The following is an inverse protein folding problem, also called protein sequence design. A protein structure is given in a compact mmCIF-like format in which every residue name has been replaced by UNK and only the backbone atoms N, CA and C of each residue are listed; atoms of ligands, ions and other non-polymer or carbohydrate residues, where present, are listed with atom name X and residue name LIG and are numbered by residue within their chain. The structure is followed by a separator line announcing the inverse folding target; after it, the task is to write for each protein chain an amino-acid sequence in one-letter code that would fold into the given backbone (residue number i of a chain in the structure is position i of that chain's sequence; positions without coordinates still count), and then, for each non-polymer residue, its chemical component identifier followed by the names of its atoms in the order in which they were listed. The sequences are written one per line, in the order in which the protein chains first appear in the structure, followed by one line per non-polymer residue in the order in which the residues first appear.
data_IF_903395796748
#
_entry.id   IF_903395796748
#
_cell.length_a   1.000
_cell.length_b   1.000
_cell.length_c   1.000
_cell.angle_alpha   90.00
_cell.angle_beta   90.00
_cell.angle_gamma   90.00
#
_symmetry.space_group_name_H-M   'P 1'
#
loop_
_entity.id
_entity.type
_entity.pdbx_description
1 polymer ?
#
# COMPACT_ATOMS: atom_id res chain seq x y z
N UNK A 1 5.54 10.37 1.79
CA UNK A 1 5.85 9.29 2.28
C UNK A 1 7.29 8.17 1.79
N UNK A 2 7.61 7.32 0.75
CA UNK A 2 8.87 6.52 0.51
C UNK A 2 9.68 6.91 0.60
N UNK A 3 9.96 8.26 0.04
CA UNK A 3 11.03 9.21 0.34
C UNK A 3 11.55 9.67 1.90
N UNK A 4 10.97 10.00 2.25
CA UNK A 4 11.27 10.58 3.72
C UNK A 4 11.68 9.85 5.00
N UNK A 5 11.53 8.21 4.26
CA UNK A 5 12.04 7.45 5.22
C UNK A 5 13.99 7.32 5.22
N UNK A 6 14.24 8.00 3.85
CA UNK A 6 15.92 8.21 3.83
C UNK A 6 16.35 9.57 4.27
N UNK A 7 15.54 10.18 5.03
CA UNK A 7 15.85 11.46 5.19
C UNK A 7 15.33 11.88 6.82
N UNK A 8 16.66 12.64 7.64
CA UNK A 8 16.78 13.13 9.12
C UNK A 8 16.00 14.40 8.94
N UNK A 9 14.91 14.21 10.12
CA UNK A 9 13.93 15.15 10.48
C UNK A 9 15.04 16.21 11.64
N UNK A 10 14.66 17.52 10.22
CA UNK A 10 15.23 18.53 11.08
C UNK A 10 13.82 19.63 12.33
N UNK A 11 14.07 18.67 13.40
CA UNK A 11 12.75 19.42 14.37
C UNK A 11 12.95 20.87 14.38
N UNK A 12 13.81 21.68 14.04
CA UNK A 12 14.51 23.02 14.48
C UNK A 12 12.94 23.50 13.55
N UNK A 13 12.80 23.07 12.12
CA UNK A 13 11.71 23.40 11.17
C UNK A 13 10.63 22.68 11.42
N UNK A 14 10.39 21.52 11.54
CA UNK A 14 8.80 20.84 11.60
C UNK A 14 7.78 21.82 11.81
N UNK A 15 7.44 22.74 13.21
CA UNK A 15 6.72 23.73 13.53
C UNK A 15 6.64 25.04 11.95
N UNK A 16 7.36 25.09 11.28
CA UNK A 16 7.09 26.16 10.10
C UNK A 16 6.01 25.32 8.91
N UNK A 17 6.92 24.15 8.91
CA UNK A 17 5.96 22.93 8.32
C UNK A 17 4.79 22.95 8.59
N UNK A 18 4.28 22.77 9.99
CA UNK A 18 3.40 22.97 10.47
C UNK A 18 2.52 23.69 10.17
N UNK A 19 2.67 25.15 10.42
CA UNK A 19 1.74 26.56 10.04
C UNK A 19 1.67 26.04 8.73
N UNK A 20 2.29 25.67 7.65
CA UNK A 20 2.55 25.61 6.42
C UNK A 20 0.75 24.84 5.85
N UNK A 21 0.79 24.23 6.43
CA UNK A 21 -0.34 23.20 6.49
C UNK A 21 -1.96 23.84 6.31
N UNK A 22 -1.85 25.06 7.21
CA UNK A 22 -3.15 25.95 7.54
C UNK A 22 -2.66 27.11 6.82
N UNK A 23 -1.65 27.63 6.29
CA UNK A 23 -1.77 29.16 5.92
C UNK A 23 -1.02 28.94 4.56
N UNK A 24 -0.35 28.21 4.02
CA UNK A 24 -0.44 27.87 2.65
C UNK A 24 0.82 28.32 1.84
N UNK A 25 1.34 29.60 2.80
CA UNK A 25 2.68 30.08 1.84
C UNK A 25 3.76 29.80 2.12
N UNK A 26 4.12 29.19 0.54
CA UNK A 26 5.60 28.87 0.18
C UNK A 26 6.44 29.52 0.70
N UNK A 27 6.48 30.74 0.40
CA UNK A 27 7.60 31.80 0.58
C UNK A 27 7.82 31.90 1.69
N UNK A 28 6.85 31.96 2.74
CA UNK A 28 7.20 32.47 4.28
C UNK A 28 7.89 31.56 4.83
N UNK A 29 7.40 29.88 4.10
CA UNK A 29 7.83 28.63 4.43
C UNK A 29 9.53 28.37 4.15
N UNK A 30 10.10 28.84 2.90
CA UNK A 30 11.41 29.45 2.65
C UNK A 30 12.10 29.83 3.29
N UNK A 31 11.44 31.11 3.60
CA UNK A 31 12.21 32.15 4.43
C UNK A 31 12.76 31.44 5.57
N UNK A 32 11.72 30.54 6.28
CA UNK A 32 11.62 30.02 7.77
C UNK A 32 12.43 28.78 7.93
N UNK A 33 12.52 27.96 6.60
CA UNK A 33 13.53 26.97 6.60
C UNK A 33 14.62 27.03 6.37
N UNK A 34 15.04 27.89 5.11
CA UNK A 34 16.20 28.11 4.50
C UNK A 34 16.10 27.29 3.27
N UNK A 35 15.08 26.07 3.08
CA UNK A 35 14.90 25.32 1.55
C UNK A 35 14.65 26.32 0.85
N UNK A 36 15.44 26.04 -0.26
CA UNK A 36 15.25 26.93 -1.64
C UNK A 36 13.83 26.36 -2.49
N UNK A 37 12.50 26.88 -2.12
CA UNK A 37 11.53 26.34 -2.82
C UNK A 37 11.12 27.20 -3.99
N UNK A 38 11.61 28.45 -3.85
CA UNK A 38 11.10 29.15 -5.80
C UNK A 38 10.40 28.73 -6.53
N UNK A 39 10.57 27.44 -6.70
CA UNK A 39 9.98 27.08 -8.16
C UNK A 39 8.56 26.53 -7.96
N UNK A 40 8.40 26.33 -6.52
CA UNK A 40 7.00 25.34 -5.66
C UNK A 40 5.55 26.41 -5.91
N UNK A 41 5.87 26.93 -6.85
CA UNK A 41 4.81 28.26 -6.65
C UNK A 41 3.49 27.66 -8.15
N UNK A 42 4.19 26.65 -8.83
CA UNK A 42 3.50 26.45 -9.78
C UNK A 42 2.72 24.54 -9.38
N UNK A 43 1.76 24.22 -8.85
CA UNK A 43 1.38 23.14 -8.77
C UNK A 43 1.17 22.01 -9.75
N UNK A 44 1.16 22.47 -10.97
CA UNK A 44 1.58 21.43 -12.54
C UNK A 44 2.73 21.30 -12.56
N UNK A 45 3.77 21.59 -11.92
CA UNK A 45 5.36 20.90 -12.72
C UNK A 45 5.67 20.28 -11.99
N UNK A 46 5.94 19.07 -12.85
CA UNK A 46 5.90 17.92 -12.11
C UNK A 46 7.58 17.76 -11.50
N UNK A 47 7.40 17.28 -10.47
CA UNK A 47 8.26 17.59 -9.29
C UNK A 47 9.66 17.08 -9.56
N UNK A 48 9.01 15.82 -10.99
CA UNK A 48 10.67 15.32 -11.30
C UNK A 48 11.23 15.81 -11.87
N UNK A 49 11.01 16.84 -12.98
CA UNK A 49 11.39 17.93 -13.80
C UNK A 49 12.40 18.69 -13.28
N UNK A 50 12.19 18.96 -12.25
CA UNK A 50 12.73 20.22 -11.69
C UNK A 50 13.28 19.65 -9.89
N UNK A 51 14.61 19.43 -10.26
CA UNK A 51 15.31 19.31 -9.04
C UNK A 51 15.27 20.55 -8.11
N UNK A 52 14.85 20.67 -7.31
CA UNK A 52 14.60 21.77 -5.77
C UNK A 52 15.56 21.10 -5.05
N UNK A 53 15.54 20.16 -4.55
CA UNK A 53 16.00 19.42 -3.29
C UNK A 53 16.74 17.80 -4.18
N UNK A 54 18.06 17.29 -4.44
CA UNK A 54 18.37 16.71 -4.58
C UNK A 54 19.04 15.91 -3.54
N UNK A 55 19.49 14.48 -4.03
CA UNK A 55 19.94 13.10 -2.45
C UNK A 55 19.86 13.76 -1.13
N UNK A 56 20.86 14.29 -0.41
CA UNK A 56 20.58 13.97 1.12
C UNK A 56 19.17 15.24 1.62
N UNK A 57 19.38 16.62 0.85
CA UNK A 57 18.93 17.64 1.13
C UNK A 57 17.47 17.38 0.78
N UNK A 58 16.79 16.49 -0.19
CA UNK A 58 15.85 16.20 -0.74
C UNK A 58 15.29 15.09 0.44
N UNK A 59 15.64 14.64 0.89
CA UNK A 59 15.16 13.16 1.75
C UNK A 59 15.06 13.93 2.90
N UNK A 60 15.61 14.84 3.39
CA UNK A 60 15.66 15.82 4.70
C UNK A 60 14.46 16.76 4.78
N UNK A 61 13.94 17.50 3.72
CA UNK A 61 13.20 18.12 3.65
C UNK A 61 11.88 17.06 3.92
N UNK A 62 11.77 15.80 3.03
CA UNK A 62 10.74 15.38 2.71
C UNK A 62 10.53 14.62 4.04
N UNK A 63 11.05 14.29 4.82
CA UNK A 63 11.27 14.02 6.39
C UNK A 63 10.95 14.88 7.44
N UNK A 64 11.13 15.92 7.00
CA UNK A 64 10.59 17.08 7.94
C UNK A 64 9.38 17.72 7.82
N UNK A 65 8.84 17.88 6.11
CA UNK A 65 7.76 18.23 5.94
C UNK A 65 6.74 16.46 6.53
N UNK A 66 6.81 15.56 6.29
CA UNK A 66 6.00 14.31 6.78
C UNK A 66 6.27 14.68 8.51
N UNK A 67 7.30 14.92 9.42
CA UNK A 67 7.15 15.17 10.46
C UNK A 67 6.14 16.32 11.21
N UNK A 68 6.28 17.26 10.01
CA UNK A 68 5.43 18.40 10.26
C UNK A 68 3.83 18.54 10.12
N UNK A 69 3.87 17.51 9.03
CA UNK A 69 2.10 17.20 8.60
C UNK A 69 1.82 16.31 9.72
N UNK A 70 2.27 15.24 10.49
CA UNK A 70 1.81 14.68 11.61
C UNK A 70 1.76 15.16 12.52
N UNK A 71 2.27 16.25 13.16
CA UNK A 71 2.75 17.17 14.19
C UNK A 71 1.48 18.31 14.01
N UNK A 72 0.43 18.36 12.91
CA UNK A 72 -0.30 19.57 12.52
C UNK A 72 -1.52 18.58 12.65
N UNK A 73 -1.14 17.79 12.16
CA UNK A 73 -2.54 16.78 12.25
C UNK A 73 -3.35 16.11 13.85
N UNK A 74 -2.00 15.94 14.81
CA UNK A 74 -2.34 15.54 15.93
C UNK A 74 -3.09 16.71 17.09
N UNK A 75 -2.19 17.88 16.76
CA UNK A 75 -2.80 19.16 17.23
C UNK A 75 -4.35 19.40 17.05
N UNK A 76 -4.49 18.46 15.68
CA UNK A 76 -6.19 19.03 15.38
C UNK A 76 -6.82 17.92 15.89
N UNK A 77 -6.16 16.61 16.43
CA UNK A 77 -6.73 15.32 16.65
C UNK A 77 -7.13 15.20 18.46
N UNK A 78 -5.83 15.93 19.06
CA UNK A 78 -5.72 16.19 20.47
C UNK A 78 -7.56 17.31 20.55
N UNK A 79 -7.13 18.12 19.65
CA UNK A 79 -8.97 19.41 20.15
C UNK A 79 -9.49 18.06 20.00
N UNK A 80 -9.64 17.66 18.74
CA UNK A 80 -11.19 17.08 18.92
C UNK A 80 -11.32 15.83 19.99
N UNK A 81 -10.82 15.04 20.58
CA UNK A 81 -10.94 14.12 20.98
C UNK A 81 -11.10 14.76 22.73
N UNK A 82 -10.62 15.85 23.19
CA UNK A 82 -10.93 16.69 23.96
C UNK A 82 -12.48 17.34 24.24
N UNK A 83 -12.71 17.75 23.11
CA UNK A 83 -14.03 18.49 22.91
C UNK A 83 -15.28 16.94 22.46
N UNK A 84 -15.02 15.74 22.39
CA UNK A 84 -15.80 14.79 21.67
C UNK A 84 -15.89 13.42 23.11
N UNK A 85 -14.38 13.68 23.65
CA UNK A 85 -14.66 12.50 24.52
C UNK A 85 -14.87 10.91 23.95
N UNK A 86 -14.47 11.04 22.97
CA UNK A 86 -14.67 9.50 22.52
C UNK A 86 -13.28 8.39 21.80
N UNK A 87 -13.68 7.32 22.17
CA UNK A 87 -12.83 6.25 21.61
C UNK A 87 -12.72 5.43 20.91
N UNK A 88 -14.14 5.58 19.59
CA UNK A 88 -14.11 5.01 18.15
C UNK A 88 -13.67 6.30 17.11
N UNK A 89 -12.47 6.20 16.52
CA UNK A 89 -12.41 7.64 15.36
C UNK A 89 -12.22 6.83 13.97
N UNK A 90 -13.05 7.74 13.05
CA UNK A 90 -13.03 7.04 11.75
C UNK A 90 -11.98 7.99 10.93
N UNK A 91 -11.03 8.03 10.37
CA UNK A 91 -10.40 8.57 9.32
C UNK A 91 -10.85 8.74 7.87
N UNK A 92 -10.99 9.63 7.03
CA UNK A 92 -11.36 9.83 6.21
C UNK A 92 -10.63 11.04 5.36
N UNK A 93 -10.82 11.22 4.00
CA UNK A 93 -10.22 12.08 3.09
C UNK A 93 -8.59 11.84 2.82
N UNK A 94 -8.31 12.00 1.58
CA UNK A 94 -6.69 12.14 1.06
C UNK A 94 -5.43 12.14 2.11
N UNK A 95 -5.64 12.63 3.41
CA UNK A 95 -5.00 12.60 4.50
C UNK A 95 -5.19 11.28 5.17
N UNK A 96 -6.24 10.27 5.27
CA UNK A 96 -6.20 8.99 5.61
C UNK A 96 -5.60 7.92 4.66
N UNK A 97 -5.11 8.67 3.54
CA UNK A 97 -3.99 7.39 2.97
C UNK A 97 -2.51 7.53 3.64
N UNK A 98 -2.31 8.80 4.59
CA UNK A 98 -0.92 8.86 5.21
C UNK A 98 -0.93 7.89 6.65
N UNK A 99 -0.32 6.76 6.04
CA UNK A 99 0.37 5.84 6.84
C UNK A 99 0.68 5.30 8.04
N UNK A 100 1.84 6.21 8.02
CA UNK A 100 2.75 6.77 9.00
C UNK A 100 2.25 7.67 10.43
N UNK A 101 1.76 8.73 9.63
CA UNK A 101 0.55 9.22 10.89
C UNK A 101 -0.46 8.31 11.29
N UNK A 102 -1.25 7.53 10.49
CA UNK A 102 -1.88 6.21 10.91
C UNK A 102 -1.73 5.77 11.98
N UNK A 103 -0.64 5.13 12.01
CA UNK A 103 0.19 4.16 13.11
C UNK A 103 0.99 4.67 14.14
N UNK A 104 1.18 6.18 13.68
CA UNK A 104 1.20 6.92 15.14
C UNK A 104 0.35 7.54 15.84
N UNK A 105 -1.02 7.17 15.23
CA UNK A 105 -2.28 7.84 16.10
C UNK A 105 -2.61 6.36 16.88
N UNK A 106 -2.74 5.21 16.25
CA UNK A 106 -2.84 3.97 16.75
C UNK A 106 -1.80 3.66 18.18
N UNK A 107 -0.53 4.45 17.91
CA UNK A 107 0.49 3.75 19.21
C UNK A 107 0.35 4.85 20.06
N UNK A 108 0.23 6.16 19.67
CA UNK A 108 0.15 7.13 20.59
C UNK A 108 -0.96 7.77 21.74
N UNK A 109 -2.14 7.38 20.92
CA UNK A 109 -3.30 7.56 21.48
C UNK A 109 -4.49 6.16 22.21
N UNK A 110 -4.97 6.19 23.34
CA UNK A 110 -6.08 5.12 23.70
C UNK A 110 -7.51 5.37 22.53
N UNK A 111 -7.05 5.07 21.44
CA UNK A 111 -8.53 5.06 20.37
C UNK A 111 -8.79 3.70 19.60
N UNK A 112 -9.81 3.75 19.24
CA UNK A 112 -10.10 2.40 17.97
C UNK A 112 -10.02 3.12 16.68
N UNK A 113 -9.20 3.38 15.92
CA UNK A 113 -8.96 3.75 14.89
C UNK A 113 -9.35 3.33 14.04
N UNK A 114 -10.03 3.67 12.74
CA UNK A 114 -10.21 3.11 11.75
C UNK A 114 -10.09 4.02 10.42
N UNK A 115 -9.47 3.67 9.45
CA UNK A 115 -8.97 3.85 8.12
C UNK A 115 -9.86 2.99 6.98
N UNK A 116 -10.55 3.54 6.22
CA UNK A 116 -11.60 2.46 5.11
C UNK A 116 -10.28 2.28 4.15
N UNK A 117 -10.71 1.22 3.65
CA UNK A 117 -9.85 1.10 2.17
C UNK A 117 -10.04 1.85 1.00
N UNK A 118 -10.92 2.77 0.66
CA UNK A 118 -10.75 4.07 -0.01
C UNK A 118 -11.66 5.60 0.55
N UNK A 119 -10.64 5.89 1.54
CA UNK A 119 -10.41 7.29 2.37
C UNK A 119 -10.84 8.28 1.48
N UNK A 120 -10.38 8.21 0.25
CA UNK A 120 -10.25 9.78 -0.35
C UNK A 120 -11.30 9.39 -1.25
N UNK A 121 -11.22 10.21 -2.30
CA UNK A 121 -12.53 10.35 -3.16
C UNK A 121 -13.01 9.37 -3.74
N UNK A 122 -11.97 8.30 -4.41
CA UNK A 122 -12.33 6.83 -4.59
C UNK A 122 -13.83 6.38 -3.95
N UNK A 123 -13.86 6.78 -2.60
CA UNK A 123 -15.08 6.54 -1.57
C UNK A 123 -16.12 7.28 -1.75
N UNK A 124 -16.47 7.96 -2.46
CA UNK A 124 -17.59 9.06 -2.75
C UNK A 124 -19.03 8.58 -3.22
N UNK A 125 -18.48 7.42 -4.10
CA UNK A 125 -19.57 6.77 -5.19
C UNK A 125 -20.18 6.20 -3.93
N UNK A 126 -19.50 5.26 -3.22
CA UNK A 126 -19.90 3.85 -2.34
C UNK A 126 -20.70 4.55 -1.05
N UNK A 127 -20.21 5.79 -0.64
CA UNK A 127 -20.31 6.84 0.46
C UNK A 127 -21.79 7.30 0.24
N UNK A 128 -21.58 7.60 -1.49
CA UNK A 128 -23.03 8.21 -1.95
C UNK A 128 -24.31 7.31 -1.74
N UNK A 129 -24.18 6.20 -2.08
CA UNK A 129 -25.12 4.54 -1.94
C UNK A 129 -25.32 4.42 -0.88
N UNK A 130 -24.62 4.38 0.26
CA UNK A 130 -24.90 4.03 1.72
C UNK A 130 -25.79 5.04 2.20
N UNK A 131 -25.75 6.45 2.22
CA UNK A 131 -26.18 7.63 2.16
C UNK A 131 -27.56 7.23 1.66
N UNK A 132 -27.67 6.64 0.41
CA UNK A 132 -29.36 6.59 -0.01
C UNK A 132 -29.89 4.87 0.51
N UNK A 133 -28.99 3.67 0.26
CA UNK A 133 -30.13 2.75 0.50
C UNK A 133 -29.89 2.36 2.10
N UNK A 134 -28.98 3.17 2.60
CA UNK A 134 -29.07 2.51 4.44
C UNK A 134 -28.96 1.36 4.77
N UNK A 135 -27.83 0.54 4.26
CA UNK A 135 -27.65 -1.00 4.05
C UNK A 135 -27.80 -1.26 5.88
N UNK A 136 -28.63 -2.04 6.59
CA UNK A 136 -29.14 -2.51 7.80
C UNK A 136 -27.78 -3.64 8.42
N UNK A 137 -27.26 -3.90 7.40
CA UNK A 137 -26.11 -5.23 7.43
C UNK A 137 -25.09 -4.75 7.09
N UNK A 138 -23.72 -5.22 7.38
CA UNK A 138 -22.88 -4.94 7.55
C UNK A 138 -22.17 -5.29 6.06
N UNK A 139 -22.06 -4.48 5.03
CA UNK A 139 -21.17 -4.44 3.75
C UNK A 139 -20.03 -4.46 3.62
N UNK A 140 -19.28 -5.32 2.56
CA UNK A 140 -17.95 -5.35 2.27
C UNK A 140 -17.64 -3.74 1.46
N UNK A 141 -16.81 -3.35 2.44
CA UNK A 141 -16.43 -2.05 1.42
C UNK A 141 -15.04 -1.63 0.25
N UNK A 142 -14.61 -3.06 0.85
CA UNK A 142 -13.56 -2.90 -0.47
C UNK A 142 -13.19 -3.54 -1.80
N UNK A 143 -14.04 -4.70 -1.44
CA UNK A 143 -14.02 -6.07 -2.81
C UNK A 143 -16.00 -5.72 -3.53
N UNK A 144 -16.29 -4.64 -3.65
CA UNK A 144 -17.16 -4.15 -4.43
C UNK A 144 -16.76 -3.11 -6.02
N UNK A 145 -15.83 -3.74 -6.43
CA UNK A 145 -15.32 -3.36 -8.05
C UNK A 145 -16.05 -4.22 -9.03
N UNK A 146 -15.55 -4.09 -10.23
CA UNK A 146 -15.72 -5.08 -11.72
C UNK A 146 -15.46 -6.67 -11.61
N UNK A 147 -15.40 -7.29 -11.92
CA UNK A 147 -15.24 -8.85 -12.71
C UNK A 147 -14.29 -7.94 -13.47
N UNK A 148 -13.20 -8.90 -14.03
CA UNK A 148 -12.61 -8.46 -15.33
C UNK A 148 -13.99 -8.31 -16.59
N UNK A 149 -13.34 -7.13 -16.94
CA UNK A 149 -14.35 -7.25 -18.10
C UNK A 149 -14.37 -8.01 -19.05
N UNK A 150 -13.60 -8.39 -19.91
CA UNK A 150 -13.51 -9.54 -20.72
C UNK A 150 -13.50 -10.82 -20.30
N UNK A 151 -13.93 -11.43 -19.26
CA UNK A 151 -13.69 -12.62 -18.67
C UNK A 151 -14.56 -13.47 -19.12
N UNK A 152 -15.80 -13.11 -19.93
CA UNK A 152 -16.48 -14.43 -21.27
C UNK A 152 -15.54 -14.47 -22.25
N UNK A 153 -14.40 -13.93 -22.50
CA UNK A 153 -13.47 -14.16 -23.86
C UNK A 153 -11.91 -14.80 -23.10
N UNK A 154 -12.29 -15.33 -21.86
CA UNK A 154 -11.10 -15.97 -21.36
C UNK A 154 -10.64 -17.04 -22.25
N UNK A 155 -11.41 -18.37 -22.67
CA UNK A 155 -11.19 -19.19 -23.21
C UNK A 155 -10.24 -18.43 -24.79
N UNK A 156 -10.81 -17.97 -25.72
CA UNK A 156 -9.80 -17.45 -26.63
C UNK A 156 -8.84 -16.74 -26.47
N UNK A 157 -8.72 -15.73 -25.26
CA UNK A 157 -7.45 -15.23 -25.10
C UNK A 157 -6.49 -16.29 -24.90
N UNK A 158 -7.09 -17.70 -24.67
CA UNK A 158 -5.70 -18.38 -23.70
C UNK A 158 -5.06 -19.18 -24.73
N UNK A 159 -5.92 -18.74 -26.21
CA UNK A 159 -5.64 -20.27 -27.63
C UNK A 159 -3.90 -19.96 -27.65
N UNK A 160 -3.05 -20.95 -27.79
CA UNK A 160 -1.77 -20.57 -28.18
C UNK A 160 -0.52 -20.66 -27.41
N UNK A 161 -1.93 -20.35 -25.65
CA UNK A 161 -1.11 -19.66 -24.39
C UNK A 161 -0.66 -20.91 -23.82
N UNK A 162 0.64 -21.03 -22.90
CA UNK A 162 0.12 -21.78 -22.22
C UNK A 162 0.03 -21.66 -20.77
N UNK A 163 -0.91 -22.74 -20.39
CA UNK A 163 -1.84 -22.30 -19.39
C UNK A 163 -2.06 -23.76 -18.90
N UNK A 164 -2.56 -24.03 -17.34
CA UNK A 164 -3.43 -24.62 -16.72
C UNK A 164 -3.58 -24.53 -15.45
N UNK A 165 -4.83 -25.86 -14.88
CA UNK A 165 -5.51 -25.34 -13.40
C UNK A 165 -4.46 -25.35 -12.54
N UNK A 166 -4.31 -24.34 -11.37
CA UNK A 166 -3.28 -24.31 -10.52
C UNK A 166 -4.13 -24.95 -9.19
N UNK A 167 -3.01 -24.97 -7.90
CA UNK A 167 -3.68 -25.16 -6.40
C UNK A 167 -2.98 -24.24 -5.81
N UNK A 168 -3.25 -23.87 -4.82
CA UNK A 168 -2.35 -23.16 -3.65
C UNK A 168 -0.97 -23.80 -3.23
N UNK A 169 -0.96 -25.30 -3.34
CA UNK A 169 0.45 -25.60 -3.23
C UNK A 169 1.49 -25.68 -4.29
N UNK A 170 0.74 -25.71 -5.34
CA UNK A 170 1.72 -25.28 -6.75
C UNK A 170 2.19 -23.53 -6.46
N UNK A 171 0.82 -22.45 -6.51
CA UNK A 171 1.41 -21.08 -6.27
C UNK A 171 2.26 -20.75 -5.47
N UNK A 172 2.60 -21.81 -4.18
CA UNK A 172 3.35 -21.46 -2.67
C UNK A 172 4.73 -22.34 -3.50
N UNK A 173 5.08 -23.03 -3.91
CA UNK A 173 6.14 -23.49 -4.34
C UNK A 173 6.76 -22.66 -5.60
N UNK A 174 5.89 -21.95 -6.61
CA UNK A 174 6.34 -21.24 -7.02
C UNK A 174 7.03 -19.97 -7.06
N UNK A 175 6.39 -19.00 -5.89
CA UNK A 175 6.66 -18.23 -5.34
C UNK A 175 7.85 -18.51 -4.04
N UNK A 176 7.82 -19.67 -3.52
CA UNK A 176 8.89 -19.93 -2.72
C UNK A 176 10.51 -19.99 -3.80
N UNK A 177 10.52 -20.10 -5.25
CA UNK A 177 11.16 -20.56 -5.91
C UNK A 177 11.70 -18.72 -6.70
N UNK A 178 10.98 -17.61 -6.27
CA UNK A 178 11.30 -16.49 -6.06
C UNK A 178 10.45 -16.09 -7.59
N UNK A 179 9.43 -16.81 -8.00
CA UNK A 179 8.71 -16.09 -9.05
C UNK A 179 7.64 -15.12 -8.61
N UNK A 180 7.39 -13.88 -9.76
CA UNK A 180 6.72 -13.43 -9.95
C UNK A 180 5.36 -13.51 -10.34
N UNK A 181 4.12 -13.24 -9.48
CA UNK A 181 3.26 -13.61 -9.89
C UNK A 181 2.06 -12.82 -10.25
N UNK A 182 1.62 -12.60 -11.37
CA UNK A 182 -0.22 -11.39 -11.07
C UNK A 182 -1.57 -12.02 -10.65
N UNK A 183 -2.34 -11.82 -10.10
CA UNK A 183 -3.54 -12.86 -9.35
C UNK A 183 -4.67 -11.55 -9.39
N UNK A 184 -5.56 -12.22 -10.67
CA UNK A 184 -6.83 -11.52 -11.00
C UNK A 184 -8.04 -12.70 -10.34
N UNK A 185 -8.36 -12.06 -8.99
CA UNK A 185 -9.52 -13.25 -8.71
C UNK A 185 -10.58 -11.93 -7.97
N UNK A 186 -11.40 -12.76 -8.27
CA UNK A 186 -12.75 -12.18 -8.08
C UNK A 186 -12.89 -10.21 -8.62
N UNK A 187 -14.50 -9.85 -7.78
CA UNK A 187 -14.17 -8.74 -8.22
C UNK A 187 -13.21 -7.37 -7.96
N UNK A 188 -12.73 -6.25 -8.48
CA UNK A 188 -11.58 -5.65 -7.68
C UNK A 188 -11.85 -5.07 -6.51
N UNK A 189 -10.89 -4.67 -6.07
CA UNK A 189 -11.25 -3.42 -5.11
C UNK A 189 -11.41 -2.38 -5.41
N UNK A 190 -12.20 -1.92 -4.78
CA UNK A 190 -12.31 -0.36 -4.68
C UNK A 190 -11.81 0.66 -3.94
N UNK A 191 -11.14 0.99 -4.44
CA UNK A 191 -10.10 2.48 -4.01
C UNK A 191 -8.72 2.11 -4.11
N UNK A 192 -7.54 2.87 -3.66
CA UNK A 192 -6.09 3.27 -4.56
C UNK A 192 -4.94 2.62 -4.04
N UNK A 193 -6.23 0.95 -3.18
CA UNK A 193 -4.80 -0.30 -2.89
C UNK A 193 -5.38 -1.35 -3.55
N UNK A 194 -4.19 -2.02 -4.17
CA UNK A 194 -4.36 -3.58 -4.55
C UNK A 194 -4.67 -4.39 -2.78
N UNK A 195 -5.66 -5.52 -2.97
CA UNK A 195 -5.76 -5.77 -1.35
C UNK A 195 -6.28 -7.25 -2.25
N UNK A 196 -5.81 -7.87 -3.18
CA UNK A 196 -5.63 -8.62 -3.16
C UNK A 196 -6.23 -9.40 -4.49
N UNK A 197 -7.08 -9.03 -5.12
CA UNK A 197 -8.10 -9.29 -6.41
C UNK A 197 -7.43 -8.43 -7.73
N UNK A 198 -6.35 -7.86 -7.61
CA UNK A 198 -5.70 -7.25 -8.42
C UNK A 198 -3.97 -6.92 -7.87
N UNK A 199 -3.61 -8.14 -7.89
CA UNK A 199 -2.21 -7.97 -7.28
C UNK A 199 -1.14 -8.59 -7.94
N UNK A 200 0.38 -7.61 -7.57
CA UNK A 200 1.61 -8.31 -8.15
C UNK A 200 2.01 -9.36 -6.45
N UNK A 201 1.97 -10.37 -7.10
CA UNK A 201 3.02 -10.80 -5.76
C UNK A 201 4.04 -11.42 -6.02
N UNK A 202 5.01 -11.65 -4.38
CA UNK A 202 6.29 -12.91 -4.36
C UNK A 202 6.47 -13.39 -3.52
N UNK A 203 7.68 -13.60 -3.39
CA UNK A 203 7.90 -13.90 -1.51
C UNK A 203 9.45 -12.87 -1.38
N UNK A 204 8.95 -11.90 -0.76
CA UNK A 204 9.80 -11.15 0.09
C UNK A 204 11.32 -11.20 0.94
N UNK A 205 11.46 -12.63 1.00
CA UNK A 205 12.94 -12.94 1.62
C UNK A 205 13.79 -12.64 0.33
N UNK A 206 13.55 -12.53 -1.09
CA UNK A 206 14.73 -12.40 -1.93
C UNK A 206 15.11 -10.97 -1.38
N UNK A 207 16.46 -10.63 -1.99
CA UNK A 207 17.10 -9.11 -1.46
C UNK A 207 16.96 -8.44 -2.48
N UNK A 208 17.17 -8.67 -3.85
CA UNK A 208 17.02 -8.11 -5.06
C UNK A 208 15.33 -7.75 -5.42
N UNK A 209 14.24 -8.28 -4.59
CA UNK A 209 12.73 -8.61 -5.48
C UNK A 209 12.17 -7.28 -5.63
N UNK A 210 12.50 -6.01 -4.35
CA UNK A 210 12.50 -4.74 -4.94
C UNK A 210 12.79 -4.23 -5.66
N UNK A 211 14.40 -4.57 -6.46
CA UNK A 211 15.34 -3.82 -7.24
C UNK A 211 14.06 -4.59 -8.50
N UNK A 212 13.99 -5.52 -8.70
CA UNK A 212 13.48 -5.94 -9.87
C UNK A 212 12.20 -5.51 -9.99
N UNK A 213 11.23 -5.56 -9.03
CA UNK A 213 9.96 -5.13 -9.08
C UNK A 213 9.52 -4.00 -9.37
N UNK A 214 10.91 -2.43 -8.95
CA UNK A 214 10.81 -1.73 -9.12
C UNK A 214 11.02 -1.21 -10.98
N UNK A 215 12.03 -1.79 -11.61
CA UNK A 215 12.61 -1.12 -12.39
C UNK A 215 11.89 -2.41 -13.73
N UNK A 216 12.11 -3.92 -13.58
CA UNK A 216 11.69 -4.80 -14.45
C UNK A 216 10.11 -4.98 -14.65
N UNK A 217 9.15 -4.58 -13.54
CA UNK A 217 7.89 -4.87 -13.37
C UNK A 217 7.25 -3.31 -13.59
N UNK A 218 7.61 -2.69 -12.47
CA UNK A 218 6.73 -1.54 -11.79
C UNK A 218 7.00 -0.21 -12.91
N UNK A 219 8.57 0.25 -13.64
CA UNK A 219 9.20 0.77 -14.35
C UNK A 219 9.15 2.47 -13.79
N UNK A 220 9.44 2.25 -12.15
CA UNK A 220 9.03 3.31 -11.05
C UNK A 220 10.55 3.28 -10.20
N UNK A 221 10.35 4.51 -9.48
CA UNK A 221 11.44 5.14 -8.59
C UNK A 221 12.10 3.98 -7.50
N UNK A 222 12.98 3.62 -7.32
CA UNK A 222 13.95 2.48 -7.08
C UNK A 222 13.06 2.97 -5.31
N UNK A 223 13.92 4.32 -4.63
CA UNK A 223 12.99 4.38 -3.63
C UNK A 223 11.44 3.36 -2.79
N UNK A 224 10.53 3.50 -3.87
CA UNK A 224 9.21 3.00 -3.33
C UNK A 224 9.08 1.50 -3.04
N UNK A 225 8.73 1.98 -1.63
CA UNK A 225 8.58 0.35 -1.33
C UNK A 225 7.55 -0.22 -1.51
N UNK A 226 7.34 -1.76 -0.86
CA UNK A 226 6.07 -2.52 -1.24
C UNK A 226 5.38 -2.81 0.21
N UNK A 227 4.66 -3.25 0.22
CA UNK A 227 3.63 -3.87 1.37
C UNK A 227 3.27 -5.55 1.52
N UNK A 228 3.27 -5.62 2.74
CA UNK A 228 3.53 -7.52 3.16
C UNK A 228 2.40 -7.29 3.28
N UNK A 229 2.06 -8.75 2.85
CA UNK A 229 0.30 -9.11 3.53
C UNK A 229 1.09 -10.32 4.33
N UNK A 230 0.02 -10.85 5.36
CA UNK A 230 0.18 -12.24 6.44
C UNK A 230 -1.01 -12.37 6.90
N UNK A 231 -0.95 -13.59 7.82
CA UNK A 231 -2.29 -14.22 8.12
C UNK A 231 -2.22 -13.04 9.79
N UNK A 232 -3.32 -12.52 10.38
CA UNK A 232 -3.64 -11.76 11.32
C UNK A 232 -2.97 -12.08 12.46
N UNK A 233 -3.64 -13.68 12.55
CA UNK A 233 -2.97 -14.41 13.79
C UNK A 233 -1.28 -14.41 13.89
N UNK A 234 -0.42 -14.60 12.80
CA UNK A 234 0.85 -14.26 12.58
C UNK A 234 1.57 -12.99 12.86
N UNK A 235 0.31 -11.58 12.71
CA UNK A 235 1.42 -10.43 12.40
C UNK A 235 2.01 -9.87 13.93
N UNK A 236 1.75 -10.32 15.31
CA UNK A 236 2.47 -9.71 16.05
C UNK A 236 3.90 -10.69 16.00
N UNK A 237 3.80 -11.89 15.51
CA UNK A 237 4.95 -12.81 15.45
C UNK A 237 6.40 -11.81 14.39
N UNK A 238 5.87 -11.23 13.29
CA UNK A 238 7.26 -10.32 12.31
C UNK A 238 7.02 -8.66 12.47
N UNK A 239 5.66 -8.28 13.17
CA UNK A 239 5.54 -7.05 13.11
C UNK A 239 5.38 -6.53 14.68
N UNK A 240 5.62 -4.87 15.18
CA UNK A 240 5.60 -4.16 16.22
C UNK A 240 4.43 -3.18 15.78
N UNK A 241 3.31 -3.22 16.64
CA UNK A 241 2.53 -2.19 16.94
C UNK A 241 1.22 -2.54 18.09
N UNK A 242 0.45 -1.48 18.74
CA UNK A 242 -0.08 -1.25 19.86
C UNK A 242 -1.12 -2.49 19.61
N UNK A 243 -1.36 -2.88 18.45
CA UNK A 243 -2.55 -3.56 18.16
C UNK A 243 -2.77 -4.16 16.80
N UNK A 244 -3.45 -4.95 16.15
CA UNK A 244 -3.29 -5.42 14.52
C UNK A 244 -5.22 -5.40 14.47
N UNK A 245 -5.99 -4.40 15.19
CA UNK A 245 -6.64 -4.32 14.56
C UNK A 245 -6.62 -3.50 13.22
N UNK A 246 -7.49 -3.58 12.40
CA UNK A 246 -8.58 -3.00 11.00
C UNK A 246 -7.04 -2.31 10.49
N UNK A 247 -6.27 -3.76 10.01
CA UNK A 247 -5.28 -3.89 9.45
C UNK A 247 -5.75 -4.59 7.76
N UNK A 248 -6.40 -4.69 7.81
CA UNK A 248 -6.93 -5.98 6.11
C UNK A 248 -6.49 -4.71 5.09
N UNK A 249 -6.80 -3.42 5.14
CA UNK A 249 -6.80 -2.01 4.24
C UNK A 249 -5.55 -1.38 4.09
N UNK A 250 -4.41 -1.83 4.25
CA UNK A 250 -2.98 -1.23 4.32
C UNK A 250 -3.15 0.27 4.66
N UNK A 251 -4.28 0.55 5.57
CA UNK A 251 -3.80 1.93 6.68
C UNK A 251 -2.91 2.25 6.90
N UNK A 252 -2.10 1.38 7.44
CA UNK A 252 -1.12 1.49 8.63
C UNK A 252 -0.01 0.86 8.13
N UNK A 253 0.96 1.47 9.07
CA UNK A 253 2.87 1.10 8.75
C UNK A 253 3.49 0.75 10.38
N UNK A 254 2.78 -0.48 10.59
CA UNK A 254 3.85 -0.78 11.78
C UNK A 254 5.36 -1.00 11.46
N UNK A 255 5.85 -1.22 12.49
CA UNK A 255 7.87 -1.99 12.55
C UNK A 255 7.91 -3.24 12.33
N UNK A 256 8.57 -3.42 11.47
CA UNK A 256 9.04 -5.12 11.31
C UNK A 256 10.27 -5.33 12.48
N UNK A 257 9.88 -6.44 12.79
CA UNK A 257 11.20 -6.77 14.51
C UNK A 257 12.08 -7.04 13.52
N UNK A 258 13.00 -6.60 14.68
CA UNK A 258 14.52 -6.56 14.28
C UNK A 258 14.93 -8.31 13.76
N UNK A 259 14.45 -9.32 14.20
CA UNK A 259 15.25 -10.61 14.04
C UNK A 259 14.30 -10.71 12.74
N UNK A 260 13.54 -10.24 12.10
CA UNK A 260 12.63 -10.33 10.80
C UNK A 260 13.06 -9.18 9.78
N UNK A 261 14.19 -8.40 9.68
CA UNK A 261 14.33 -7.49 8.99
C UNK A 261 15.25 -8.22 7.75
N UNK A 262 16.15 -8.78 7.96
CA UNK A 262 17.01 -9.39 7.13
C UNK A 262 16.52 -10.56 6.06
N UNK A 263 15.04 -10.89 7.09
CA UNK A 263 14.41 -12.88 6.62
C UNK A 263 13.56 -11.42 5.77
N UNK A 264 12.93 -10.50 5.38
CA UNK A 264 12.35 -10.06 4.81
C UNK A 264 12.06 -8.51 3.95
N UNK A 265 13.83 -8.63 3.27
CA UNK A 265 14.62 -6.94 2.96
C UNK A 265 13.24 -6.46 1.82
N UNK A 266 12.63 -6.88 1.09
CA UNK A 266 11.69 -6.65 -0.28
C UNK A 266 10.56 -5.77 0.68
N UNK A 267 9.78 -5.90 1.90
CA UNK A 267 8.73 -5.26 2.19
C UNK A 267 9.90 -4.17 4.06
N UNK A 268 10.44 -4.35 4.11
CA UNK A 268 11.12 -3.77 5.12
C UNK A 268 12.27 -2.34 4.43
N UNK A 269 10.93 -1.48 5.21
CA UNK A 269 11.16 0.06 4.56
C UNK A 269 12.43 0.92 5.12
N UNK A 270 12.92 2.01 5.03
CA UNK A 270 14.47 2.40 5.39
C UNK A 270 14.13 2.93 6.60
N UNK A 271 13.19 3.09 7.04
CA UNK A 271 12.86 3.57 8.42
C UNK A 271 12.20 2.45 9.25
N UNK A 272 12.23 1.03 8.67
CA UNK A 272 12.00 0.15 9.32
C UNK A 272 10.30 -0.33 9.30
N UNK A 273 9.16 0.51 8.73
CA UNK A 273 8.33 0.54 8.82
C UNK A 273 7.63 -0.59 7.86
N UNK A 274 6.85 -1.04 7.85
CA UNK A 274 5.91 -1.80 6.37
C UNK A 274 4.65 -1.46 6.51
N UNK A 275 4.01 -1.22 5.19
CA UNK A 275 2.24 -1.31 5.28
C UNK A 275 1.65 -2.15 5.10
N UNK A 276 1.43 -2.91 6.67
CA UNK A 276 1.03 -4.26 6.47
C UNK A 276 -0.65 -4.05 6.15
N UNK A 277 -0.56 -5.33 5.22
CA UNK A 277 -2.12 -6.03 4.96
C UNK A 277 -2.36 -7.73 5.96
N UNK A 278 -2.88 -7.67 6.72
CA UNK A 278 -3.73 -8.75 8.02
C UNK A 278 -5.30 -9.17 6.85
N UNK A 279 -4.58 -10.64 6.95
CA UNK A 279 -5.63 -11.18 5.86
C UNK A 279 -6.38 -12.46 7.02
N UNK A 280 -7.63 -12.12 7.09
CA UNK A 280 -8.73 -13.52 7.72
C UNK A 280 -8.82 -14.24 6.47
N UNK A 281 -9.70 -15.40 6.91
CA UNK A 281 -10.27 -16.20 6.26
C UNK A 281 -11.60 -15.36 5.10
N UNK A 282 -12.48 -14.75 6.76
CA UNK A 282 -13.67 -13.62 6.30
C UNK A 282 -13.11 -12.70 5.49
N UNK A 283 -12.23 -12.01 5.65
CA UNK A 283 -11.33 -10.61 4.89
C UNK A 283 -11.10 -11.12 2.93
N UNK A 284 -10.60 -12.30 3.10
CA UNK A 284 -9.54 -13.01 2.00
C UNK A 284 -9.35 -14.26 1.51
N UNK A 285 -10.58 -15.29 1.50
CA UNK A 285 -10.12 -16.36 1.19
C UNK A 285 -9.22 -17.00 0.92
N UNK A 286 -9.00 -16.72 -0.51
CA UNK A 286 -8.20 -16.91 -1.44
C UNK A 286 -6.63 -16.64 -1.10
N UNK A 287 -5.99 -15.75 -0.16
CA UNK A 287 -4.85 -15.37 0.05
C UNK A 287 -4.65 -15.87 1.50
N UNK A 288 -5.87 -16.15 2.28
CA UNK A 288 -6.05 -17.07 3.71
C UNK A 288 -5.59 -18.22 3.40
N UNK A 289 -5.89 -18.92 2.31
CA UNK A 289 -5.48 -20.66 1.86
C UNK A 289 -3.82 -20.29 1.22
N UNK A 290 -3.51 -19.30 0.82
CA UNK A 290 -2.69 -19.60 -0.21
C UNK A 290 -1.62 -19.39 1.30
N UNK A 291 -1.48 -17.99 2.15
CA UNK A 291 -0.48 -18.42 2.93
C UNK A 291 -0.30 -19.54 3.87
N UNK A 292 -1.53 -20.44 4.44
CA UNK A 292 -1.75 -21.62 4.41
C UNK A 292 -0.46 -22.56 4.05
N UNK A 293 -0.80 -22.46 3.13
CA UNK A 293 0.01 -23.47 1.91
C UNK A 293 1.90 -22.88 2.05
N UNK A 294 2.01 -21.92 1.73
CA UNK A 294 3.02 -21.04 1.90
C UNK A 294 4.00 -21.06 3.02
N UNK A 295 3.10 -21.13 4.46
CA UNK A 295 4.09 -21.70 5.40
C UNK A 295 4.45 -23.16 6.10
N UNK A 296 3.53 -23.95 5.38
CA UNK A 296 4.33 -24.58 5.42
C UNK A 296 5.62 -25.22 4.80
N UNK A 297 6.17 -24.59 3.80
CA UNK A 297 7.56 -24.65 2.93
C UNK A 297 8.33 -23.08 3.07
N UNK A 298 8.22 -22.25 3.51
CA UNK A 298 8.73 -20.99 4.25
C UNK A 298 9.07 -20.69 5.35
N UNK A 299 10.03 -19.77 5.61
CA UNK A 299 10.59 -20.16 6.99
C UNK A 299 10.04 -18.43 7.35
N UNK A 300 9.11 -17.69 7.03
CA UNK A 300 8.38 -16.44 7.26
C UNK A 300 7.21 -16.78 6.18
N UNK A 301 5.66 -16.80 6.75
CA UNK A 301 4.47 -16.53 6.83
C UNK A 301 4.19 -15.03 5.97
N UNK A 302 5.07 -14.72 5.06
CA UNK A 302 4.79 -12.92 4.99
C UNK A 302 5.09 -13.30 3.36
N UNK A 303 3.89 -12.91 2.39
CA UNK A 303 3.99 -12.11 1.05
C UNK A 303 3.98 -10.67 1.20
N UNK A 304 4.67 -10.57 -0.22
CA UNK A 304 4.85 -9.22 -1.22
C UNK A 304 3.38 -8.91 -1.25
N UNK A 305 2.91 -7.94 -1.75
CA UNK A 305 1.89 -7.32 -2.17
C UNK A 305 1.87 -5.90 -3.20
N UNK A 306 1.64 -6.19 -4.18
CA UNK A 306 1.30 -4.63 -5.20
C UNK A 306 0.53 -4.95 -5.72
N UNK A 307 0.04 -3.39 -6.50
CA UNK A 307 -1.06 -3.31 -7.73
C UNK A 307 -0.32 -4.42 -8.61
N UNK A 308 -1.56 -4.61 -9.43
CA UNK A 308 -1.12 -5.37 -10.52
C UNK A 308 -1.52 -4.21 -11.92
N UNK A 309 -0.57 -3.68 -11.92
CA UNK A 309 -0.30 -2.85 -13.36
C UNK A 309 1.30 -1.68 -13.34
N UNK A 310 1.51 -1.64 -14.51
CA UNK A 310 3.00 -0.85 -14.92
C UNK A 310 3.02 0.60 -14.44
N UNK A 311 3.99 1.77 -14.10
CA UNK A 311 3.48 3.16 -14.25
C UNK A 311 2.34 3.73 -15.20
N UNK A 312 1.92 4.51 -14.32
CA UNK A 312 1.04 5.70 -15.50
C UNK A 312 -0.30 4.97 -15.94
N UNK A 313 -0.20 3.72 -15.63
CA UNK A 313 -1.69 2.98 -16.25
C UNK A 313 -2.45 2.68 -14.64
N UNK A 314 -3.98 2.47 -14.65
CA UNK A 314 -4.73 2.25 -13.56
C UNK A 314 -4.68 0.83 -13.39
N UNK A 315 -4.99 0.37 -12.00
CA UNK A 315 -5.10 -1.00 -11.60
C UNK A 315 -5.72 -1.84 -12.80
N UNK A 316 -5.29 -2.73 -13.25
CA UNK A 316 -5.92 -3.66 -14.56
C UNK A 316 -7.33 -3.90 -14.48
N UNK A 317 -8.41 -3.99 -15.39
CA UNK A 317 -9.22 -4.40 -15.64
C UNK A 317 -10.26 -4.92 -16.24
N UNK A 318 -9.23 -5.73 -16.83
CA UNK A 318 -9.15 -7.03 -18.17
C UNK A 318 -8.38 -7.80 -18.31
N UNK A 319 -8.29 -8.79 -18.92
CA UNK A 319 -7.73 -9.82 -18.87
C UNK A 319 -6.70 -9.55 -20.27
N UNK A 320 -6.83 -8.95 -20.90
CA UNK A 320 -5.38 -8.21 -21.95
C UNK A 320 -4.69 -7.61 -21.45
N UNK A 321 -5.38 -6.40 -20.00
CA UNK A 321 -4.32 -5.72 -19.81
C UNK A 321 -3.37 -6.55 -18.94
N UNK A 322 -3.92 -7.68 -18.50
CA UNK A 322 -3.13 -8.69 -17.42
C UNK A 322 -1.87 -9.52 -18.16
N UNK A 323 -2.79 -10.06 -19.35
CA UNK A 323 -1.55 -10.64 -20.79
C UNK A 323 -0.51 -10.04 -21.05
N UNK A 324 -0.89 -8.59 -21.57
CA UNK A 324 0.37 -7.33 -21.72
C UNK A 324 1.56 -6.91 -20.56
N UNK A 325 0.72 -7.18 -19.60
CA UNK A 325 2.00 -7.21 -18.59
C UNK A 325 2.53 -8.28 -18.14
N UNK A 326 1.93 -9.22 -18.72
CA UNK A 326 3.11 -10.65 -18.25
C UNK A 326 4.09 -10.65 -19.53
N UNK A 327 3.48 -10.25 -20.89
CA UNK A 327 4.19 -9.97 -21.86
C UNK A 327 5.71 -9.11 -21.97
N UNK A 328 5.27 -8.29 -21.51
CA UNK A 328 6.34 -6.97 -21.60
C UNK A 328 6.78 -6.97 -20.16
N UNK A 329 6.74 -7.35 -19.17
CA UNK A 329 7.63 -7.20 -18.12
C UNK A 329 8.51 -8.74 -17.30
N UNK A 330 8.75 -8.18 -16.50
CA UNK A 330 9.75 -9.66 -15.84
C UNK A 330 8.88 -10.47 -14.67
N UNK A 331 7.62 -10.36 -15.70
CA UNK A 331 6.31 -10.91 -14.56
C UNK A 331 6.43 -12.39 -15.34
N UNK A 332 6.26 -13.75 -14.03
CA UNK A 332 6.55 -14.75 -14.40
C UNK A 332 5.18 -15.52 -15.06
N UNK A 333 4.47 -15.69 -13.83
CA UNK A 333 3.19 -15.97 -14.43
C UNK A 333 1.82 -15.11 -13.95
N UNK A 334 0.77 -15.58 -14.80
CA UNK A 334 -0.32 -14.46 -14.25
C UNK A 334 -1.52 -16.16 -13.52
N UNK A 335 -2.49 -15.49 -12.56
CA UNK A 335 -3.74 -16.30 -12.31
C UNK A 335 -4.89 -15.98 -12.72
N UNK A 336 -5.58 -16.25 -13.48
CA UNK A 336 -6.64 -15.59 -13.20
C UNK A 336 -8.01 -16.75 -13.10
N UNK A 337 -8.88 -16.22 -11.81
CA UNK A 337 -9.42 -17.54 -11.04
C UNK A 337 -8.56 -18.50 -10.47
N UNK A 338 -8.54 -19.62 -11.26
CA UNK A 338 -7.82 -20.89 -10.62
C UNK A 338 -6.92 -21.16 -11.97
N UNK A 339 -6.45 -20.75 -12.81
CA UNK A 339 -5.94 -20.98 -13.90
C UNK A 339 -4.52 -20.05 -14.16
N UNK A 340 -3.94 -20.87 -13.90
CA UNK A 340 -2.22 -20.36 -13.99
C UNK A 340 -1.98 -20.14 -15.19
N UNK A 341 -1.51 -19.13 -15.92
CA UNK A 341 -0.84 -18.67 -17.28
C UNK A 341 0.79 -18.48 -17.13
N UNK A 342 1.97 -19.17 -18.39
CA UNK A 342 2.90 -18.76 -18.07
C UNK A 342 2.94 -17.67 -19.26
N UNK A 343 4.49 -17.19 -18.42
CA UNK A 343 5.14 -15.83 -19.40
C UNK A 343 5.77 -17.01 -20.76
#
# INVERSE_FOLDING_TARGET
MGICAYGIVDESKTKYFSQFYFDKNWKKLSEKTGYNLKNLESPWLNPLDNYFLSGQEGFNFAATAQKGYENAFIGIFEGVLKKYSVNNVCITGGGGLNVLLNERIKNEYNVNLFVPPNPNDCGLSLGSNFLYYKPKTKVNIAYNGLPLLDEEDMEKKLIGRNHEKTTFSKIANLLKEGKIIGVCNEDSEVGPRALGNRSIICDPSFPNMKDILNSKVKFREWYRPFAPFCLIEDANLYFKSKNFNNLEYMGYAPVVKKEYKEKLPSITHEDNSSRLQCVTKESHNFFYNLLKEFSKISDTNVLLNTSFNIRGNPILSTIDDALFVLDNTELDYVIIKDTLIKK
#
